data_IF_397447604487
#
_entry.id   IF_397447604487
#
_cell.length_a   1.000
_cell.length_b   1.000
_cell.length_c   1.000
_cell.angle_alpha   90.00
_cell.angle_beta   90.00
_cell.angle_gamma   90.00
#
_symmetry.space_group_name_H-M   'P 1'
#
loop_
_entity.id
_entity.type
_entity.pdbx_description
1 polymer ?
#
# COMPACT_ATOMS: atom_id res chain seq x y z
N UNK A 1 2.35 1.88 29.22
CA UNK A 1 3.57 1.63 28.28
C UNK A 1 2.60 0.80 27.73
N UNK A 2 1.61 1.38 26.57
CA UNK A 2 0.53 0.50 25.41
C UNK A 2 2.01 0.31 25.02
N UNK A 3 1.82 -1.55 24.91
CA UNK A 3 1.86 -2.39 23.53
C UNK A 3 2.07 -1.55 21.83
N UNK A 4 2.84 -2.22 21.27
CA UNK A 4 2.62 -1.48 19.70
C UNK A 4 2.08 -2.49 19.08
N UNK A 5 0.56 -1.36 19.08
CA UNK A 5 -0.47 -2.73 18.23
C UNK A 5 -0.27 -2.92 16.99
N UNK A 6 -0.31 -4.07 16.85
CA UNK A 6 0.26 -4.65 15.69
C UNK A 6 -0.31 -3.89 14.62
N UNK A 7 1.37 -3.13 14.19
CA UNK A 7 1.22 -2.78 12.26
C UNK A 7 0.77 -3.19 11.36
N UNK A 8 0.56 -4.88 11.28
CA UNK A 8 -0.10 -5.68 10.56
C UNK A 8 -1.65 -5.37 10.05
N UNK A 9 -2.30 -4.83 10.80
CA UNK A 9 -3.75 -4.59 10.67
C UNK A 9 -3.77 -3.44 9.62
N UNK A 10 -3.04 -2.75 9.92
CA UNK A 10 -3.01 -1.42 9.22
C UNK A 10 -2.59 -1.54 7.89
N UNK A 11 -1.27 -2.07 7.28
CA UNK A 11 -1.17 -2.90 6.40
C UNK A 11 -2.02 -3.42 5.70
N UNK A 12 -2.64 -4.20 6.42
CA UNK A 12 -4.24 -5.43 6.14
C UNK A 12 -4.96 -4.79 5.69
N UNK A 13 -5.32 -3.47 5.92
CA UNK A 13 -6.40 -2.45 5.93
C UNK A 13 -5.84 -1.73 4.06
N UNK A 14 -4.60 -1.17 4.45
CA UNK A 14 -3.79 -0.42 3.21
C UNK A 14 -4.09 -1.23 1.90
N UNK A 15 -3.82 -2.57 1.95
CA UNK A 15 -3.82 -3.99 0.91
C UNK A 15 -5.14 -3.67 0.65
N UNK A 16 -6.26 -3.97 1.57
CA UNK A 16 -7.29 -3.36 1.25
C UNK A 16 -8.21 -2.66 0.43
N UNK A 17 -7.47 -1.40 0.73
CA UNK A 17 -7.80 -0.14 0.09
C UNK A 17 -7.56 -0.22 -0.93
N UNK A 18 -5.89 -0.33 -0.91
CA UNK A 18 -5.20 -0.46 -2.54
C UNK A 18 -5.84 -1.53 -3.66
N UNK A 19 -6.21 -2.39 -3.21
CA UNK A 19 -7.25 -3.32 -4.13
C UNK A 19 -8.50 -3.26 -4.27
N UNK A 20 -9.31 -2.32 -3.83
CA UNK A 20 -10.49 -1.81 -4.30
C UNK A 20 -10.05 -0.68 -5.03
N UNK A 21 -8.90 0.30 -4.59
CA UNK A 21 -8.85 1.35 -5.86
C UNK A 21 -8.39 0.75 -7.19
N UNK A 22 -7.53 -0.38 -7.31
CA UNK A 22 -7.34 -1.22 -8.41
C UNK A 22 -8.59 -1.52 -9.20
N UNK A 23 -9.58 -2.20 -8.34
CA UNK A 23 -10.95 -2.36 -8.75
C UNK A 23 -11.77 -1.27 -8.93
N UNK A 24 -11.63 -0.12 -8.79
CA UNK A 24 -12.29 0.74 -9.44
C UNK A 24 -12.09 1.11 -10.80
N UNK A 25 -10.60 1.03 -10.63
CA UNK A 25 -9.81 1.70 -12.04
C UNK A 25 -10.18 0.96 -12.92
N UNK A 26 -10.05 -0.69 -12.91
CA UNK A 26 -10.68 -1.81 -13.86
C UNK A 26 -12.24 -1.26 -14.00
N UNK A 27 -12.79 -1.31 -13.62
CA UNK A 27 -14.63 -1.14 -13.58
C UNK A 27 -14.55 0.11 -14.74
N UNK A 28 -13.89 1.37 -14.58
CA UNK A 28 -13.82 2.39 -15.29
C UNK A 28 -13.49 2.19 -17.02
N UNK A 29 -12.27 1.24 -16.83
CA UNK A 29 -11.19 1.50 -17.58
C UNK A 29 -12.42 0.59 -18.72
N UNK A 30 -12.95 -0.70 -18.52
CA UNK A 30 -13.63 -1.85 -18.59
C UNK A 30 -15.23 -1.53 -19.57
N UNK A 31 -15.91 -1.34 -18.37
CA UNK A 31 -17.10 -0.54 -18.68
C UNK A 31 -17.79 0.81 -19.24
N UNK A 32 -16.70 1.10 -18.91
CA UNK A 32 -16.71 2.75 -19.80
C UNK A 32 -16.22 3.28 -20.72
N UNK A 33 -17.10 3.41 -21.77
CA UNK A 33 -16.25 3.88 -22.85
C UNK A 33 -15.09 4.85 -22.72
N UNK A 34 -14.36 5.20 -22.87
CA UNK A 34 -13.18 6.50 -22.43
C UNK A 34 -13.15 7.52 -23.44
N UNK A 35 -13.60 8.22 -22.75
CA UNK A 35 -13.01 9.84 -23.19
C UNK A 35 -11.99 9.89 -23.02
N UNK A 36 -11.39 11.11 -23.53
CA UNK A 36 -9.65 11.51 -22.82
C UNK A 36 -9.53 12.11 -21.59
N UNK A 37 -10.78 12.53 -21.25
CA UNK A 37 -10.78 13.49 -19.87
C UNK A 37 -11.02 11.83 -18.54
N UNK A 38 -11.88 11.11 -18.76
CA UNK A 38 -11.57 9.94 -18.74
C UNK A 38 -10.62 9.07 -18.41
N UNK A 39 -9.75 8.47 -19.39
CA UNK A 39 -8.35 8.65 -19.07
C UNK A 39 -7.26 9.01 -18.65
N UNK A 40 -7.61 10.48 -18.56
CA UNK A 40 -6.78 10.87 -17.85
C UNK A 40 -7.02 10.83 -16.47
N UNK A 41 -8.19 10.52 -15.78
CA UNK A 41 -7.99 10.86 -14.51
C UNK A 41 -7.91 8.94 -14.10
N UNK A 42 -8.29 8.36 -15.33
CA UNK A 42 -7.91 6.61 -14.89
C UNK A 42 -5.64 6.46 -14.52
N UNK A 43 -5.42 7.77 -15.67
CA UNK A 43 -4.15 7.85 -15.12
C UNK A 43 -3.75 8.48 -13.80
N UNK A 44 -4.19 9.32 -13.66
CA UNK A 44 -4.00 9.77 -12.04
C UNK A 44 -4.23 9.15 -11.02
N UNK A 45 -5.36 8.33 -11.01
CA UNK A 45 -5.68 6.62 -10.29
C UNK A 45 -4.59 5.91 -10.23
N UNK A 46 -4.41 5.30 -11.27
CA UNK A 46 -3.28 4.83 -11.24
C UNK A 46 -1.36 4.99 -10.97
N UNK A 47 -1.16 6.58 -11.00
CA UNK A 47 -0.26 6.88 -10.29
C UNK A 47 -0.19 6.73 -8.75
N UNK A 48 -1.59 7.36 -8.15
CA UNK A 48 -1.98 6.82 -6.85
C UNK A 48 -1.81 5.95 -6.37
N UNK A 49 -2.48 4.86 -6.69
CA UNK A 49 -2.30 3.31 -6.91
C UNK A 49 -0.54 3.12 -6.65
N UNK A 50 0.08 3.05 -7.61
CA UNK A 50 1.58 2.95 -7.53
C UNK A 50 1.99 3.54 -6.37
N UNK A 51 2.11 4.91 -5.87
CA UNK A 51 2.73 5.70 -4.82
C UNK A 51 2.36 4.80 -3.79
N UNK A 52 0.68 4.15 -3.19
CA UNK A 52 0.44 3.64 -2.13
C UNK A 52 1.07 2.15 -2.12
N UNK A 53 0.95 1.75 -3.41
CA UNK A 53 2.23 0.24 -3.29
C UNK A 53 3.56 0.20 -2.73
N UNK A 54 4.15 1.23 -3.41
CA UNK A 54 5.63 1.26 -3.15
C UNK A 54 5.36 2.04 -1.81
N UNK A 55 5.19 2.65 -1.18
CA UNK A 55 4.92 2.77 0.35
C UNK A 55 4.40 1.59 1.38
N UNK A 56 3.71 0.85 0.92
CA UNK A 56 3.22 -0.51 1.67
C UNK A 56 4.63 -1.61 0.93
N UNK A 57 5.00 -1.42 0.14
CA UNK A 57 6.38 -1.94 0.43
C UNK A 57 7.61 -1.86 1.42
N UNK A 58 7.48 -0.17 0.98
CA UNK A 58 8.31 0.08 2.22
C UNK A 58 8.25 -0.10 3.89
N UNK A 59 7.18 0.29 4.31
CA UNK A 59 5.94 -0.56 5.53
C UNK A 59 6.56 -2.08 6.13
N UNK A 60 6.44 -3.00 5.01
CA UNK A 60 6.76 -4.24 5.29
C UNK A 60 7.81 -4.86 5.40
N UNK A 61 8.62 -4.06 4.53
CA UNK A 61 10.02 -4.01 4.55
C UNK A 61 10.89 -3.78 5.96
N UNK A 62 10.17 -3.18 6.92
CA UNK A 62 10.57 -2.69 8.33
C UNK A 62 9.66 -3.56 9.22
N UNK A 63 8.52 -3.75 8.81
CA UNK A 63 8.15 -5.20 10.14
C UNK A 63 8.77 -6.12 9.83
N UNK A 64 9.13 -6.68 8.75
CA UNK A 64 10.26 -8.06 8.71
C UNK A 64 11.53 -7.48 8.72
N UNK A 65 12.16 -6.70 9.31
CA UNK A 65 13.72 -6.19 9.18
C UNK A 65 13.32 -7.11 10.94
N UNK A 66 14.97 -8.00 10.36
CA UNK A 66 14.98 -8.52 11.84
C UNK A 66 15.42 -7.53 13.07
N UNK A 67 14.49 -8.17 14.09
CA UNK A 67 15.11 -7.13 15.07
C UNK A 67 16.51 -7.93 15.22
N UNK A 68 17.54 -6.97 15.47
CA UNK A 68 19.16 -6.76 15.66
C UNK A 68 18.97 -6.98 17.17
N UNK A 69 18.40 -8.38 17.09
CA UNK A 69 18.16 -8.17 18.86
C UNK A 69 19.88 -7.82 19.72
N UNK A 70 19.27 -6.94 20.25
CA UNK A 70 20.16 -6.08 21.09
C UNK A 70 20.77 -6.95 22.54
N UNK A 71 21.62 -7.94 22.00
CA UNK A 71 22.30 -9.38 22.92
C UNK A 71 23.29 -8.77 22.21
N UNK A 72 24.39 -8.33 23.02
CA UNK A 72 25.51 -8.21 22.44
C UNK A 72 26.25 -7.34 24.21
N UNK A 73 26.95 -8.58 24.78
CA UNK A 73 27.41 -8.15 25.94
C UNK A 73 28.97 -8.00 25.96
N UNK A 74 29.61 -6.62 26.45
CA UNK A 74 31.02 -6.79 26.42
C UNK A 74 31.19 -5.47 27.12
N UNK A 75 31.63 -5.24 28.50
CA UNK A 75 32.62 -5.83 29.20
C UNK A 75 32.94 -5.73 30.94
#
# INVERSE_FOLDING_TARGET
MSAPANDFNDVESEIGHLAALIGTITDIVFEMPGSDATMHRVGSLLWIARDLSERLVETTTVCNAPMRMAGGQRS
#
